data_IF_886797879395
#
_entry.id   IF_886797879395
#
_cell.length_a   1.000
_cell.length_b   1.000
_cell.length_c   1.000
_cell.angle_alpha   90.00
_cell.angle_beta   90.00
_cell.angle_gamma   90.00
#
_symmetry.space_group_name_H-M   'P 1'
#
loop_
_entity.id
_entity.type
_entity.pdbx_description
1 polymer ?
#
# COMPACT_ATOMS: atom_id res chain seq x y z
N UNK A 1 -46.36 0.51 -34.00
CA UNK A 1 -45.82 0.01 -35.10
C UNK A 1 -45.28 0.25 -36.04
N UNK A 2 -43.78 0.57 -35.90
CA UNK A 2 -43.09 1.74 -36.97
C UNK A 2 -42.02 0.91 -36.63
N UNK A 3 -41.26 0.21 -37.81
CA UNK A 3 -39.98 0.02 -37.63
C UNK A 3 -38.99 0.32 -38.53
N UNK A 4 -37.73 0.74 -38.09
CA UNK A 4 -36.37 1.71 -39.05
C UNK A 4 -35.29 0.25 -38.57
N UNK A 5 -35.17 0.52 -40.08
CA UNK A 5 -33.57 0.09 -39.93
C UNK A 5 -32.78 0.33 -39.64
N UNK A 6 -32.02 0.11 -38.73
CA UNK A 6 -30.33 0.65 -38.65
C UNK A 6 -29.77 0.56 -40.36
N UNK A 7 -28.41 2.09 -40.83
CA UNK A 7 -27.51 1.41 -41.81
C UNK A 7 -26.36 0.62 -41.00
N UNK A 8 -25.71 0.09 -41.99
CA UNK A 8 -24.32 -0.36 -41.59
C UNK A 8 -22.94 0.83 -41.90
N UNK A 9 -21.86 1.13 -41.10
CA UNK A 9 -21.38 1.93 -41.46
C UNK A 9 -19.87 0.63 -41.23
N UNK A 10 -19.59 0.48 -42.10
CA UNK A 10 -18.18 -0.47 -41.91
C UNK A 10 -16.85 0.66 -41.83
N UNK A 11 -16.27 0.22 -40.40
CA UNK A 11 -14.93 0.78 -39.89
C UNK A 11 -13.90 -0.69 -40.37
N UNK A 12 -13.13 -0.82 -41.59
CA UNK A 12 -11.88 -1.53 -41.23
C UNK A 12 -10.44 -0.87 -40.01
N UNK A 13 -10.44 -1.78 -39.39
CA UNK A 13 -9.38 -1.53 -38.17
C UNK A 13 -7.99 -2.09 -38.91
N UNK A 14 -7.46 -0.84 -39.45
CA UNK A 14 -5.86 -1.00 -39.40
C UNK A 14 -5.28 -1.29 -37.96
N UNK A 15 -4.56 -2.30 -37.91
CA UNK A 15 -3.99 -2.99 -36.86
C UNK A 15 -2.91 -1.45 -36.70
N UNK A 16 -3.35 -1.01 -34.93
CA UNK A 16 -2.33 -0.23 -34.35
C UNK A 16 -3.10 0.04 -32.95
N UNK A 17 -2.73 -0.17 -31.93
CA UNK A 17 -3.48 -0.17 -30.53
C UNK A 17 -3.32 1.69 -30.02
N UNK A 18 -4.58 1.91 -29.98
CA UNK A 18 -4.52 3.40 -29.18
C UNK A 18 -2.81 3.34 -28.05
N UNK A 19 -2.40 4.35 -28.49
CA UNK A 19 -0.96 4.66 -27.57
C UNK A 19 -1.66 5.65 -26.60
N UNK A 20 -1.05 5.00 -25.28
CA UNK A 20 -1.95 5.23 -24.01
C UNK A 20 -1.20 6.97 -23.74
N UNK A 21 -1.70 8.15 -23.70
CA UNK A 21 -1.09 9.37 -22.92
C UNK A 21 -0.83 8.78 -21.33
N UNK A 22 0.15 9.52 -21.08
CA UNK A 22 0.03 9.53 -19.76
C UNK A 22 -0.88 10.22 -18.76
N UNK A 23 -1.15 9.64 -17.57
CA UNK A 23 -2.47 10.09 -16.82
C UNK A 23 -1.89 9.80 -15.41
N UNK A 24 -2.37 10.94 -14.63
CA UNK A 24 -2.25 11.03 -13.34
C UNK A 24 -3.23 9.75 -12.63
N UNK A 25 -2.84 8.93 -11.78
CA UNK A 25 -4.44 7.99 -11.25
C UNK A 25 -3.83 7.99 -9.82
N UNK A 26 -3.46 8.68 -9.28
CA UNK A 26 -3.89 8.23 -7.54
C UNK A 26 -3.09 9.85 -7.20
N UNK A 27 -3.58 10.49 -6.17
CA UNK A 27 -2.55 11.16 -4.89
C UNK A 27 -3.03 11.74 -3.95
N UNK A 28 -2.24 11.02 -3.01
CA UNK A 28 -2.37 11.47 -1.76
C UNK A 28 -1.89 12.54 -0.57
N UNK A 29 -2.49 12.86 0.41
CA UNK A 29 -1.85 13.18 1.41
C UNK A 29 -2.13 12.67 2.45
N UNK A 30 -0.94 12.19 3.50
CA UNK A 30 -1.42 11.56 4.87
C UNK A 30 -1.99 12.54 5.76
N UNK A 31 -1.39 14.04 5.94
CA UNK A 31 -1.63 15.08 6.79
C UNK A 31 -2.12 16.11 6.67
N UNK A 32 -2.61 16.65 5.39
CA UNK A 32 -2.89 17.91 4.78
C UNK A 32 -1.40 18.89 4.88
N UNK A 33 -0.69 18.64 4.64
CA UNK A 33 0.78 18.76 5.38
C UNK A 33 2.02 19.07 3.48
N UNK A 34 1.63 17.75 2.94
CA UNK A 34 2.21 17.52 1.96
C UNK A 34 1.31 16.50 1.17
N UNK A 35 1.35 16.35 0.22
CA UNK A 35 0.98 15.71 -0.73
C UNK A 35 1.68 14.90 -1.84
N UNK A 36 1.52 13.68 -2.41
CA UNK A 36 2.36 13.13 -3.65
C UNK A 36 1.32 12.71 -4.77
N UNK A 37 1.11 12.62 -5.97
CA UNK A 37 0.46 12.45 -6.75
C UNK A 37 2.03 11.66 -7.85
N UNK A 38 1.11 10.26 -8.09
CA UNK A 38 1.95 9.29 -9.23
C UNK A 38 0.99 9.34 -10.36
N UNK A 39 1.45 8.89 -11.70
CA UNK A 39 1.29 8.72 -12.77
C UNK A 39 1.41 7.49 -14.07
N UNK A 40 0.79 7.10 -14.73
CA UNK A 40 1.20 5.96 -15.61
C UNK A 40 1.98 6.92 -16.42
N UNK A 41 3.22 6.06 -16.82
CA UNK A 41 3.59 6.12 -17.92
C UNK A 41 3.56 5.80 -19.24
N UNK A 42 3.83 6.92 -20.70
CA UNK A 42 3.04 6.15 -22.05
C UNK A 42 3.40 5.04 -22.28
N UNK A 43 2.78 4.09 -22.62
CA UNK A 43 2.49 2.44 -23.23
C UNK A 43 2.91 2.14 -24.88
N UNK A 44 3.49 1.37 -25.46
CA UNK A 44 3.16 1.39 -26.51
C UNK A 44 5.03 2.13 -26.87
N UNK A 45 5.57 2.25 -26.03
CA UNK A 45 7.22 2.99 -26.48
C UNK A 45 8.27 1.73 -27.23
N UNK A 46 8.16 2.01 -28.75
CA UNK A 46 9.26 0.94 -29.16
C UNK A 46 10.82 0.89 -28.54
N UNK A 47 11.47 -0.37 -28.02
CA UNK A 47 12.42 -0.40 -27.46
C UNK A 47 13.65 0.64 -27.79
N UNK A 48 13.65 1.35 -26.73
CA UNK A 48 15.21 2.24 -26.49
C UNK A 48 14.65 3.56 -26.60
N UNK A 49 13.34 4.25 -26.78
CA UNK A 49 12.78 5.81 -26.84
C UNK A 49 13.26 5.57 -25.31
N UNK A 50 13.74 7.24 -25.43
CA UNK A 50 14.14 7.96 -23.91
C UNK A 50 12.55 8.99 -24.22
N UNK A 51 12.16 8.86 -22.33
CA UNK A 51 11.09 9.31 -22.57
C UNK A 51 11.14 10.45 -20.70
N UNK A 52 11.14 11.51 -21.10
CA UNK A 52 11.08 12.55 -20.09
C UNK A 52 9.84 13.04 -19.57
N UNK A 53 9.83 12.94 -18.51
CA UNK A 53 8.25 13.29 -18.16
C UNK A 53 8.57 14.58 -16.95
N UNK A 54 7.81 15.33 -17.64
CA UNK A 54 7.53 16.65 -16.98
C UNK A 54 6.32 16.67 -16.35
N UNK A 55 5.82 17.24 -14.68
CA UNK A 55 4.97 17.36 -14.23
C UNK A 55 4.75 19.42 -13.95
N UNK A 56 3.54 19.66 -14.51
CA UNK A 56 3.22 21.06 -14.25
C UNK A 56 2.35 20.98 -13.52
N UNK A 57 1.92 22.24 -12.63
CA UNK A 57 0.69 22.62 -12.29
C UNK A 57 0.27 24.21 -12.08
N UNK A 58 -0.92 24.55 -11.78
CA UNK A 58 -1.05 25.49 -11.67
C UNK A 58 -2.21 25.42 -10.64
N UNK A 59 -2.23 26.42 -9.53
CA UNK A 59 -2.95 27.18 -8.69
C UNK A 59 -3.69 28.31 -8.81
N UNK A 60 -4.56 29.22 -8.18
CA UNK A 60 -5.12 30.23 -8.51
C UNK A 60 -4.64 31.21 -8.41
N UNK A 61 -3.11 31.20 -7.72
CA UNK A 61 -2.69 32.22 -7.94
C UNK A 61 -1.56 32.33 -8.63
N UNK A 62 -1.32 31.16 -8.98
CA UNK A 62 0.59 30.89 -10.07
C UNK A 62 -0.26 30.15 -11.09
N UNK A 63 0.37 30.09 -12.33
CA UNK A 63 0.61 29.49 -13.33
C UNK A 63 1.55 28.57 -14.15
N UNK A 64 1.75 27.75 -14.06
CA UNK A 64 2.95 26.64 -14.90
C UNK A 64 4.73 26.49 -14.30
N UNK A 65 3.87 25.78 -12.96
CA UNK A 65 4.92 25.71 -12.14
C UNK A 65 5.43 24.26 -12.44
N UNK A 66 6.62 24.09 -12.04
CA UNK A 66 6.75 22.99 -12.10
C UNK A 66 7.29 21.85 -10.98
N UNK A 67 7.00 20.24 -11.30
CA UNK A 67 6.65 19.75 -9.84
C UNK A 67 8.60 19.92 -9.19
N UNK A 68 7.99 20.55 -7.60
CA UNK A 68 9.27 20.63 -7.18
C UNK A 68 10.01 19.38 -6.36
N UNK A 69 9.88 17.73 -6.62
CA UNK A 69 10.62 16.99 -6.53
C UNK A 69 10.21 15.44 -6.79
N UNK A 70 10.81 15.34 -7.81
CA UNK A 70 10.32 13.71 -8.26
C UNK A 70 10.95 12.59 -8.21
N UNK A 71 11.49 12.70 -6.41
CA UNK A 71 11.93 11.81 -6.03
C UNK A 71 11.53 10.98 -4.92
N UNK A 72 11.00 11.77 -4.39
CA UNK A 72 10.76 11.84 -2.87
C UNK A 72 9.78 10.46 -2.92
N UNK A 73 8.68 10.88 -3.86
CA UNK A 73 7.45 9.77 -4.15
C UNK A 73 7.69 8.60 -4.83
N UNK A 74 8.98 8.06 -4.83
CA UNK A 74 9.76 6.99 -5.93
C UNK A 74 9.39 7.27 -7.50
N UNK A 75 9.27 6.46 -8.49
CA UNK A 75 9.34 6.40 -9.90
C UNK A 75 7.92 6.84 -10.26
N UNK A 76 7.98 7.79 -11.57
CA UNK A 76 6.61 8.35 -11.83
C UNK A 76 5.96 8.78 -11.04
N UNK A 77 6.06 10.21 -10.08
CA UNK A 77 5.62 10.74 -8.73
C UNK A 77 6.13 12.13 -9.27
N UNK A 78 5.28 13.05 -8.48
CA UNK A 78 5.82 14.29 -7.91
C UNK A 78 5.24 14.50 -6.70
N UNK A 79 6.10 14.68 -5.57
CA UNK A 79 6.18 15.09 -3.86
C UNK A 79 6.17 16.82 -3.80
N UNK A 80 5.33 17.23 -3.11
CA UNK A 80 5.17 18.42 -2.90
C UNK A 80 4.77 18.52 -1.80
N UNK A 81 6.35 18.96 -0.93
CA UNK A 81 6.48 19.24 0.55
C UNK A 81 5.83 20.44 1.27
N UNK A 82 5.78 21.20 2.31
CA UNK A 82 4.97 22.02 2.80
C UNK A 82 5.02 23.04 2.59
N UNK A 83 6.57 23.85 1.66
CA UNK A 83 6.50 24.68 1.37
C UNK A 83 5.41 24.66 -0.08
N UNK A 84 5.47 24.11 -0.40
CA UNK A 84 4.51 23.92 -2.31
C UNK A 84 2.98 23.93 -1.82
N UNK A 85 2.41 23.00 -0.58
CA UNK A 85 1.88 22.87 -0.13
C UNK A 85 0.96 23.35 0.44
N UNK A 86 -0.46 24.28 0.11
CA UNK A 86 -1.52 25.03 0.73
C UNK A 86 -3.02 24.49 0.88
N UNK A 87 -3.67 24.36 1.81
CA UNK A 87 -5.14 23.98 1.86
C UNK A 87 -5.85 24.89 1.53
N UNK A 88 -7.23 24.25 0.81
CA UNK A 88 -8.47 24.77 0.20
C UNK A 88 -7.71 25.62 -1.07
N UNK A 89 -6.96 25.08 -1.44
CA UNK A 89 -6.52 25.57 -2.83
C UNK A 89 -6.24 24.47 -3.66
N UNK A 90 -6.89 24.51 -4.79
CA UNK A 90 -7.07 23.73 -5.91
C UNK A 90 -5.56 23.66 -6.83
N UNK A 91 -5.23 22.40 -6.63
CA UNK A 91 -4.25 22.20 -7.65
C UNK A 91 -4.61 21.62 -8.96
N UNK A 92 -4.07 22.27 -10.41
CA UNK A 92 -4.56 21.51 -11.45
C UNK A 92 -3.26 21.05 -11.72
N UNK A 93 -2.85 19.72 -12.28
CA UNK A 93 -1.80 19.19 -12.38
C UNK A 93 -1.76 18.67 -13.98
N UNK A 94 -0.80 18.76 -14.60
CA UNK A 94 -0.54 17.92 -16.04
C UNK A 94 0.81 17.27 -16.09
N UNK A 95 0.93 15.92 -16.73
CA UNK A 95 2.11 15.29 -16.98
C UNK A 95 2.29 15.15 -18.86
N UNK A 96 3.59 16.15 -18.75
CA UNK A 96 3.63 15.99 -20.11
C UNK A 96 4.97 14.78 -20.39
N UNK A 97 5.10 13.68 -21.33
CA UNK A 97 5.84 12.90 -21.73
C UNK A 97 6.44 13.68 -23.06
N UNK A 98 7.69 13.84 -22.60
CA UNK A 98 8.59 14.37 -23.88
C UNK A 98 9.38 13.28 -24.17
N UNK A 99 8.89 13.08 -25.76
CA UNK A 99 9.63 11.89 -26.79
C UNK A 99 10.59 12.71 -27.58
N UNK A 100 11.52 11.51 -28.39
CA UNK A 100 12.66 12.40 -29.56
C UNK A 100 11.28 12.99 -30.93
N UNK A 101 10.15 12.23 -30.73
CA UNK A 101 9.29 12.92 -31.74
C UNK A 101 8.11 13.45 -31.78
N UNK A 102 7.42 13.45 -30.57
CA UNK A 102 6.19 14.17 -29.79
C UNK A 102 5.91 14.10 -28.26
N UNK A 103 5.49 15.02 -27.89
CA UNK A 103 5.04 15.48 -26.88
C UNK A 103 3.87 15.04 -26.23
N UNK A 104 3.20 13.97 -25.53
CA UNK A 104 2.27 13.19 -24.95
C UNK A 104 1.53 14.00 -23.37
N UNK A 105 0.23 14.84 -23.59
CA UNK A 105 0.14 15.41 -22.70
C UNK A 105 -0.85 14.58 -21.84
N UNK A 106 -0.70 14.57 -20.74
CA UNK A 106 -2.59 14.11 -19.98
C UNK A 106 -3.02 14.70 -20.09
N UNK A 107 -4.76 14.11 -19.56
CA UNK A 107 -5.52 15.39 -18.79
C UNK A 107 -5.02 15.91 -17.99
N UNK A 108 -5.76 17.30 -17.74
CA UNK A 108 -5.33 17.85 -16.33
C UNK A 108 -6.28 17.06 -14.88
N UNK A 109 -5.33 17.10 -14.46
CA UNK A 109 -6.31 16.74 -13.11
C UNK A 109 -6.09 17.49 -11.92
N UNK A 110 -7.69 18.35 -11.76
CA UNK A 110 -7.47 18.89 -10.34
C UNK A 110 -7.87 18.78 -9.14
N UNK A 111 -7.72 19.06 -7.92
CA UNK A 111 -7.65 18.22 -6.47
C UNK A 111 -7.55 19.83 -5.72
N UNK A 112 -8.52 19.29 -4.83
CA UNK A 112 -7.97 20.02 -3.50
C UNK A 112 -6.98 19.02 -2.11
N UNK A 113 -6.21 19.69 -1.48
CA UNK A 113 -5.38 18.46 -0.66
C UNK A 113 -6.29 18.39 0.17
N UNK A 114 -7.33 18.52 0.80
CA UNK A 114 -8.31 18.56 1.84
C UNK A 114 -9.46 16.99 1.50
N UNK A 115 -9.67 16.80 -0.08
CA UNK A 115 -10.02 16.00 -0.66
C UNK A 115 -9.45 14.49 -1.12
N UNK A 116 -8.21 14.83 -0.76
CA UNK A 116 -6.87 13.59 -0.94
C UNK A 116 -6.36 12.93 0.10
N UNK A 117 -6.89 13.45 1.15
CA UNK A 117 -6.36 12.97 2.40
C UNK A 117 -6.52 11.19 2.86
N UNK A 118 -5.35 10.79 2.76
CA UNK A 118 -5.75 9.28 3.40
C UNK A 118 -4.65 9.03 4.63
N UNK A 119 -5.60 9.06 5.95
CA UNK A 119 -5.29 9.38 6.79
C UNK A 119 -4.72 7.86 7.08
N UNK A 120 -4.21 7.55 8.29
CA UNK A 120 -3.62 6.16 9.03
C UNK A 120 -4.54 5.49 9.70
N UNK A 121 -4.38 4.27 10.15
CA UNK A 121 -5.82 3.60 10.54
C UNK A 121 -5.52 3.72 12.42
N UNK A 122 -6.10 3.52 12.50
CA UNK A 122 -6.82 3.70 14.20
C UNK A 122 -6.07 2.37 15.01
N UNK A 123 -5.71 3.26 15.98
CA UNK A 123 -5.03 2.12 16.70
C UNK A 123 -4.94 1.84 18.02
N UNK A 124 -4.21 1.02 18.88
CA UNK A 124 -5.17 0.67 20.49
C UNK A 124 -6.51 0.25 20.48
N UNK A 125 -7.17 -0.60 19.98
CA UNK A 125 -8.21 -0.61 19.67
C UNK A 125 -8.85 -1.50 21.08
N UNK A 126 -9.49 -0.80 22.17
CA UNK A 126 -10.29 -1.58 23.43
C UNK A 126 -11.47 -2.13 24.04
N UNK A 127 -11.71 -2.92 24.89
CA UNK A 127 -13.07 -3.14 24.76
C UNK A 127 -13.25 -3.43 26.35
N UNK A 128 -14.26 -2.73 27.16
CA UNK A 128 -14.46 -3.12 28.16
C UNK A 128 -16.31 -3.68 28.61
N UNK A 129 -16.23 -4.97 28.68
CA UNK A 129 -17.43 -5.38 28.73
C UNK A 129 -18.64 -5.15 30.34
N UNK A 130 -19.46 -4.78 30.15
CA UNK A 130 -20.17 -4.27 31.34
C UNK A 130 -21.81 -5.42 31.22
N UNK A 131 -21.66 -6.13 32.32
CA UNK A 131 -23.82 -7.09 32.43
C UNK A 131 -24.51 -6.03 32.14
N UNK A 132 -25.50 -5.83 31.25
CA UNK A 132 -26.57 -5.12 31.23
C UNK A 132 -27.81 -6.11 32.79
N UNK A 133 -28.29 -5.50 33.37
CA UNK A 133 -29.00 -5.72 34.63
C UNK A 133 -29.82 -7.19 34.26
N UNK A 134 -29.84 -8.08 34.16
CA UNK A 134 -31.07 -9.11 34.59
C UNK A 134 -31.03 -9.96 33.18
N UNK A 135 -30.49 -11.10 33.20
CA UNK A 135 -30.77 -12.33 32.64
C UNK A 135 -31.10 -12.37 31.19
N UNK A 136 -31.68 -11.31 30.66
CA UNK A 136 -31.95 -11.60 28.72
C UNK A 136 -31.48 -10.01 27.87
N UNK A 137 -30.95 -9.41 28.65
CA UNK A 137 -30.52 -8.77 27.81
C UNK A 137 -28.71 -8.68 27.49
N UNK A 138 -28.33 -8.79 26.23
CA UNK A 138 -26.80 -9.31 26.18
C UNK A 138 -25.82 -8.49 26.96
N UNK A 139 -24.68 -8.42 26.77
CA UNK A 139 -23.52 -8.27 27.31
C UNK A 139 -23.40 -6.40 26.59
N UNK A 140 -23.01 -5.35 27.12
CA UNK A 140 -22.68 -4.24 26.85
C UNK A 140 -20.97 -4.46 26.58
N UNK A 141 -20.51 -3.71 25.30
CA UNK A 141 -19.39 -3.36 25.18
C UNK A 141 -18.94 -1.75 24.70
N UNK A 142 -17.93 -1.44 25.55
CA UNK A 142 -17.55 -0.24 25.33
C UNK A 142 -16.15 -0.24 24.51
N UNK A 143 -16.03 0.26 23.58
CA UNK A 143 -15.26 0.08 22.45
C UNK A 143 -14.69 1.33 22.31
N UNK A 144 -13.42 1.51 22.35
CA UNK A 144 -12.36 2.43 22.09
C UNK A 144 -11.12 2.14 21.57
N UNK A 145 -10.66 3.47 20.85
CA UNK A 145 -9.12 3.53 20.17
C UNK A 145 -8.85 5.00 20.10
N UNK A 146 -7.42 4.57 19.37
CA UNK A 146 -6.55 6.14 19.81
C UNK A 146 -6.36 6.61 18.11
N UNK A 147 -5.96 7.39 17.72
CA UNK A 147 -5.51 7.96 16.40
C UNK A 147 -4.23 8.10 16.40
N UNK A 148 -3.19 7.51 15.56
CA UNK A 148 -1.51 7.38 15.59
C UNK A 148 -0.87 9.03 16.29
N UNK A 149 -1.49 9.99 15.64
CA UNK A 149 -0.73 11.13 15.83
C UNK A 149 -1.89 12.06 16.47
N UNK A 150 -2.19 12.03 17.67
CA UNK A 150 -3.10 12.71 18.71
C UNK A 150 -3.32 14.36 18.15
N UNK A 151 -2.32 14.80 18.01
CA UNK A 151 -1.80 15.96 18.02
C UNK A 151 -2.61 17.07 16.87
N UNK A 152 -2.79 16.15 15.56
CA UNK A 152 -3.82 16.33 14.12
C UNK A 152 -4.78 16.56 14.27
N UNK A 153 -5.14 15.97 15.73
CA UNK A 153 -7.28 15.48 15.88
C UNK A 153 -7.44 16.43 16.73
N UNK A 154 -6.46 16.31 18.19
CA UNK A 154 -6.94 17.31 19.18
C UNK A 154 -6.82 19.14 18.99
N UNK A 155 -6.08 19.26 17.85
CA UNK A 155 -5.72 20.87 17.62
C UNK A 155 -6.55 21.53 16.42
N UNK A 156 -7.62 20.07 16.15
CA UNK A 156 -8.56 20.69 15.22
C UNK A 156 -7.85 20.63 13.26
N UNK A 157 -6.30 20.11 13.76
CA UNK A 157 -5.77 20.54 11.86
C UNK A 157 -6.79 19.31 11.03
N UNK A 158 -7.32 17.57 11.75
CA UNK A 158 -8.21 17.00 10.51
C UNK A 158 -8.71 16.78 11.61
N UNK A 159 -9.94 17.08 10.95
CA UNK A 159 -11.74 16.38 11.27
C UNK A 159 -11.42 14.98 11.07
N UNK A 160 -12.19 14.01 11.73
CA UNK A 160 -11.95 12.52 11.64
C UNK A 160 -13.32 11.61 11.52
N UNK A 161 -13.79 11.03 10.76
CA UNK A 161 -14.96 10.31 10.92
C UNK A 161 -14.33 9.31 11.01
N UNK A 162 -14.66 7.69 11.99
CA UNK A 162 -15.20 6.63 12.10
C UNK A 162 -16.05 6.20 11.16
N UNK A 163 -15.57 4.39 10.98
CA UNK A 163 -16.53 3.43 10.79
C UNK A 163 -15.86 2.29 11.66
N UNK A 164 -16.77 1.84 12.36
CA UNK A 164 -16.95 0.54 13.48
C UNK A 164 -17.49 -0.82 12.62
N UNK A 165 -16.59 -1.81 12.31
CA UNK A 165 -17.39 -3.09 11.78
C UNK A 165 -16.71 -4.16 12.55
N UNK A 166 -18.27 -4.61 12.91
CA UNK A 166 -18.15 -5.98 13.30
C UNK A 166 -18.60 -7.33 13.21
N UNK A 167 -18.22 -8.32 13.68
CA UNK A 167 -18.96 -8.99 13.67
C UNK A 167 -18.74 -10.89 14.24
N UNK A 168 -19.75 -12.08 13.85
CA UNK A 168 -19.63 -12.81 14.94
C UNK A 168 -17.63 -13.79 14.40
N UNK A 169 -17.12 -14.34 15.27
CA UNK A 169 -16.19 -15.05 14.62
C UNK A 169 -16.61 -15.99 13.58
N UNK A 170 -17.50 -17.16 13.72
CA UNK A 170 -18.07 -17.86 13.01
C UNK A 170 -19.15 -17.60 11.74
N UNK A 171 -19.03 -16.43 11.91
CA UNK A 171 -19.95 -15.53 10.45
C UNK A 171 -19.15 -14.56 9.60
N UNK A 172 -17.97 -15.60 8.87
CA UNK A 172 -17.52 -14.46 8.15
C UNK A 172 -17.26 -13.19 7.27
N UNK A 173 -18.36 -13.18 6.50
CA UNK A 173 -19.24 -12.15 5.61
C UNK A 173 -20.19 -11.15 6.14
N UNK A 174 -20.42 -11.75 7.59
CA UNK A 174 -21.63 -10.85 8.21
C UNK A 174 -21.03 -9.57 8.78
N UNK A 175 -20.46 -8.56 8.41
CA UNK A 175 -20.30 -7.44 9.24
C UNK A 175 -21.61 -6.29 9.35
N UNK A 176 -21.38 -6.41 10.86
CA UNK A 176 -22.75 -5.22 11.41
C UNK A 176 -21.53 -3.88 11.50
N UNK A 177 -22.23 -2.78 11.05
CA UNK A 177 -21.34 -1.52 10.65
C UNK A 177 -21.79 -0.40 11.60
N UNK A 178 -21.09 0.55 12.17
CA UNK A 178 -21.53 1.88 12.85
C UNK A 178 -20.81 2.46 12.84
N UNK A 179 -21.61 3.66 11.97
CA UNK A 179 -20.61 5.04 10.86
C UNK A 179 -22.48 5.66 10.95
N UNK A 180 -21.70 7.05 10.65
CA UNK A 180 -21.16 7.81 11.21
C UNK A 180 -20.41 8.05 12.78
N UNK A 181 -19.34 7.69 13.12
CA UNK A 181 -18.35 8.34 14.63
C UNK A 181 -17.48 9.07 14.50
N UNK A 182 -18.14 10.04 15.57
CA UNK A 182 -17.50 11.38 15.48
C UNK A 182 -16.06 10.98 17.14
N UNK A 183 -16.42 10.51 18.32
CA UNK A 183 -15.85 10.20 18.98
C UNK A 183 -14.87 8.73 18.65
N UNK A 184 -13.80 8.84 19.20
CA UNK A 184 -12.83 7.44 19.36
C UNK A 184 -13.45 6.55 20.14
N UNK A 185 -14.44 6.31 20.48
CA UNK A 185 -15.32 5.06 21.37
C UNK A 185 -16.85 5.05 20.63
N UNK A 186 -17.34 3.84 21.38
CA UNK A 186 -18.28 3.18 20.88
C UNK A 186 -19.12 2.50 22.11
N UNK A 187 -20.41 2.36 22.71
CA UNK A 187 -20.68 1.51 23.42
C UNK A 187 -21.77 0.60 22.11
N UNK A 188 -21.54 -0.95 22.70
CA UNK A 188 -22.51 -2.05 21.91
C UNK A 188 -23.24 -2.55 22.62
N UNK A 189 -24.71 -2.39 22.63
CA UNK A 189 -25.88 -3.02 22.99
C UNK A 189 -26.12 -4.21 23.05
N UNK A 190 -26.44 -4.95 24.16
CA UNK A 190 -27.32 -5.99 23.94
C UNK A 190 -26.34 -7.38 23.26
N UNK A 191 -25.12 -7.36 23.00
CA UNK A 191 -24.43 -8.29 22.72
C UNK A 191 -24.33 -10.02 23.55
N UNK A 192 -24.91 -10.69 22.26
CA UNK A 192 -24.61 -12.27 22.60
C UNK A 192 -23.01 -12.19 23.53
N UNK A 193 -23.14 -13.33 24.53
CA UNK A 193 -22.13 -13.72 25.19
C UNK A 193 -21.35 -14.90 24.37
N UNK A 194 -20.58 -13.99 23.40
CA UNK A 194 -19.36 -15.37 22.15
C UNK A 194 -18.53 -13.94 21.90
N UNK A 195 -17.69 -14.59 20.95
CA UNK A 195 -16.58 -14.23 20.21
C UNK A 195 -16.55 -13.41 19.10
N UNK A 196 -16.54 -11.65 19.35
CA UNK A 196 -16.11 -10.82 18.25
C UNK A 196 -15.14 -10.40 17.74
N UNK A 197 -15.07 -10.25 16.11
CA UNK A 197 -14.52 -9.59 15.55
C UNK A 197 -14.42 -8.34 14.93
N UNK A 198 -12.92 -7.41 15.89
CA UNK A 198 -13.74 -5.74 15.69
C UNK A 198 -12.81 -5.27 14.67
N UNK A 199 -13.08 -4.18 13.77
CA UNK A 199 -12.00 -3.66 13.03
C UNK A 199 -12.73 -2.18 13.21
N UNK A 200 -11.40 -1.27 13.20
CA UNK A 200 -12.39 0.13 13.23
C UNK A 200 -11.32 0.77 11.86
N UNK A 201 -11.88 1.34 11.11
CA UNK A 201 -11.10 2.57 10.06
C UNK A 201 -11.59 3.70 10.17
N UNK A 202 -10.66 4.48 9.70
CA UNK A 202 -11.22 6.35 9.29
C UNK A 202 -10.51 6.65 8.02
N UNK A 203 -11.52 7.69 7.98
CA UNK A 203 -11.23 8.88 6.68
C UNK A 203 -11.62 10.66 7.16
N UNK A 204 -10.85 11.27 7.29
CA UNK A 204 -10.94 12.82 6.93
C UNK A 204 -12.03 12.95 6.30
N UNK A 205 -12.74 14.18 6.53
CA UNK A 205 -14.20 14.35 6.85
C UNK A 205 -14.48 14.88 5.56
N UNK A 206 -13.37 15.84 4.62
CA UNK A 206 -13.55 15.86 3.40
C UNK A 206 -13.18 14.56 2.32
N UNK A 207 -12.41 13.83 2.86
CA UNK A 207 -11.82 12.79 1.82
C UNK A 207 -12.74 11.87 1.80
N UNK A 208 -12.55 11.02 0.55
CA UNK A 208 -13.61 9.93 0.13
C UNK A 208 -12.61 8.58 0.76
N UNK A 209 -11.16 8.64 0.54
CA UNK A 209 -10.12 7.97 1.10
C UNK A 209 -10.09 7.53 2.29
N UNK A 210 -10.65 6.00 2.41
CA UNK A 210 -9.98 5.43 3.81
C UNK A 210 -8.64 4.86 4.49
N UNK A 211 -8.59 5.08 5.80
CA UNK A 211 -7.18 4.84 6.10
C UNK A 211 -6.57 3.48 5.83
N UNK A 212 -5.25 3.56 5.65
CA UNK A 212 -4.63 2.59 5.33
C UNK A 212 -3.09 2.70 5.85
N UNK A 213 -2.71 1.50 5.83
CA UNK A 213 -1.44 0.73 7.19
C UNK A 213 -0.58 0.73 6.01
N UNK A 214 0.27 1.80 5.53
CA UNK A 214 1.11 2.12 4.41
C UNK A 214 2.45 2.02 5.87
N UNK A 215 2.57 3.11 6.53
CA UNK A 215 4.14 3.28 7.25
C UNK A 215 4.45 1.72 8.35
N UNK A 216 3.66 0.86 8.69
CA UNK A 216 3.46 -0.48 9.62
C UNK A 216 4.32 -1.43 8.31
N UNK A 217 3.50 -1.55 7.26
CA UNK A 217 4.15 -2.40 5.90
C UNK A 217 6.09 -2.45 5.86
N UNK A 218 6.37 -0.83 5.67
CA UNK A 218 7.33 -0.69 5.33
C UNK A 218 8.47 -1.26 6.51
N UNK A 219 8.19 -0.83 7.69
CA UNK A 219 8.77 -1.41 8.66
C UNK A 219 9.63 -3.01 8.56
N UNK A 220 8.13 -4.00 8.93
CA UNK A 220 8.14 -5.24 9.35
C UNK A 220 8.99 -6.11 8.25
N UNK A 221 8.88 -5.44 6.88
CA UNK A 221 9.22 -5.74 6.00
C UNK A 221 11.00 -5.97 5.85
N UNK A 222 11.22 -4.64 5.80
CA UNK A 222 12.97 -4.26 6.12
C UNK A 222 13.52 -4.78 7.34
N UNK A 223 12.67 -5.14 8.62
CA UNK A 223 13.32 -5.72 9.47
C UNK A 223 13.63 -7.25 9.19
N UNK A 224 12.55 -7.67 7.87
CA UNK A 224 12.44 -8.99 8.05
C UNK A 224 13.40 -9.48 6.83
N UNK A 225 13.46 -8.69 5.97
CA UNK A 225 14.38 -8.99 4.67
C UNK A 225 16.24 -8.61 5.48
N UNK A 226 16.25 -7.58 6.18
CA UNK A 226 17.73 -7.49 7.16
C UNK A 226 17.82 -8.49 7.84
N UNK A 227 16.86 -9.50 8.55
CA UNK A 227 17.60 -10.57 9.13
C UNK A 227 17.53 -12.12 8.92
N UNK A 228 16.62 -11.99 7.32
CA UNK A 228 17.42 -12.87 6.73
C UNK A 228 18.69 -12.93 5.98
N UNK A 229 18.74 -11.68 5.71
CA UNK A 229 20.32 -10.98 4.86
C UNK A 229 21.69 -11.37 5.76
N UNK A 230 20.96 -11.13 7.38
CA UNK A 230 22.02 -11.87 8.35
C UNK A 230 22.31 -13.04 8.38
N UNK A 231 21.15 -13.82 8.39
CA UNK A 231 21.03 -15.35 8.85
C UNK A 231 21.97 -15.79 7.54
N UNK A 232 22.28 -15.48 5.86
CA UNK A 232 22.17 -16.09 4.75
C UNK A 232 23.43 -15.54 4.96
N UNK A 233 24.21 -14.73 5.20
CA UNK A 233 25.33 -14.48 5.39
C UNK A 233 25.87 -15.06 6.47
N UNK A 234 25.53 -14.99 7.82
CA UNK A 234 25.97 -15.92 8.66
C UNK A 234 26.41 -17.69 8.12
N UNK A 235 25.68 -18.23 7.59
CA UNK A 235 25.75 -19.30 6.76
C UNK A 235 26.76 -19.44 5.75
N UNK A 236 26.61 -18.26 4.99
CA UNK A 236 28.22 -18.16 3.68
C UNK A 236 29.14 -18.61 4.72
N UNK A 237 29.83 -17.79 5.50
CA UNK A 237 30.82 -17.68 6.31
C UNK A 237 30.58 -18.89 7.04
N UNK A 238 30.05 -19.94 7.52
CA UNK A 238 30.01 -21.06 7.97
C UNK A 238 30.43 -22.04 7.18
N UNK A 239 30.12 -21.75 5.78
CA UNK A 239 29.91 -23.06 4.83
C UNK A 239 31.12 -22.58 4.50
N UNK A 240 32.15 -21.55 3.96
CA UNK A 240 33.54 -20.98 3.72
C UNK A 240 34.44 -21.93 4.60
N UNK A 241 34.34 -21.38 6.07
CA UNK A 241 34.90 -22.12 7.45
C UNK A 241 35.20 -23.71 7.22
N UNK A 242 33.86 -23.98 6.36
CA UNK A 242 33.93 -25.69 6.65
C UNK A 242 34.31 -26.09 5.44
N UNK A 243 34.67 -25.63 4.43
CA UNK A 243 35.19 -25.57 3.01
C UNK A 243 36.83 -25.72 3.10
N UNK A 244 37.09 -24.45 3.81
CA UNK A 244 38.87 -24.59 4.37
C UNK A 244 39.28 -25.98 5.27
N UNK A 245 37.97 -26.31 5.49
CA UNK A 245 38.82 -27.79 6.77
C UNK A 245 38.10 -29.27 6.22
N UNK A 246 37.53 -29.30 5.04
CA UNK A 246 37.15 -30.20 4.53
C UNK A 246 38.04 -31.31 3.32
N UNK A 247 38.08 -29.83 2.91
CA UNK A 247 39.19 -30.01 1.10
C UNK A 247 40.57 -30.02 1.53
N UNK A 248 41.50 -31.14 1.44
CA UNK A 248 42.82 -31.51 1.94
C UNK A 248 43.45 -31.00 0.40
N UNK A 249 44.43 -30.32 0.30
CA UNK A 249 44.78 -29.54 -0.98
C UNK A 249 44.95 -30.72 -2.39
N UNK A 250 44.35 -30.37 -3.17
CA UNK A 250 44.24 -31.95 -4.60
C UNK A 250 45.30 -32.04 -4.86
N UNK A 251 45.84 -32.87 -4.66
CA UNK A 251 47.18 -33.54 -5.50
C UNK A 251 47.24 -33.27 -6.74
N UNK A 252 47.94 -32.67 -7.31
CA UNK A 252 48.62 -32.21 -8.46
C UNK A 252 48.12 -33.77 -9.26
N UNK A 253 46.98 -33.77 -10.46
CA UNK A 253 46.84 -34.47 -11.49
C UNK A 253 47.91 -34.65 -12.63
N UNK A 254 48.67 -35.71 -12.50
CA UNK A 254 49.41 -35.83 -13.52
C UNK A 254 48.49 -36.63 -14.19
N UNK A 255 48.30 -36.12 -15.39
CA UNK A 255 47.60 -36.44 -16.71
C UNK A 255 48.62 -36.41 -17.88
N UNK A 256 49.41 -37.26 -18.05
CA UNK A 256 50.15 -37.11 -19.33
C UNK A 256 49.40 -37.24 -21.00
N UNK A 257 49.17 -36.04 -21.47
CA UNK A 257 48.95 -36.12 -22.76
C UNK A 257 47.86 -34.49 -22.90
N UNK A 258 47.51 -33.72 -21.93
CA UNK A 258 46.97 -32.23 -22.61
C UNK A 258 47.98 -31.26 -22.30
N UNK A 259 48.67 -30.85 -23.62
CA UNK A 259 49.04 -29.62 -23.14
C UNK A 259 48.64 -28.07 -22.92
N UNK A 260 49.16 -27.60 -21.52
CA UNK A 260 49.06 -26.85 -20.87
C UNK A 260 48.14 -25.58 -21.09
N UNK A 261 49.36 -25.68 -22.95
CA UNK A 261 49.47 -23.87 -23.52
C UNK A 261 47.98 -23.55 -24.32
N UNK A 262 47.46 -24.72 -24.28
CA UNK A 262 45.95 -24.53 -25.34
C UNK A 262 44.69 -24.29 -24.75
N UNK A 263 44.50 -24.55 -23.40
CA UNK A 263 43.68 -23.89 -22.10
C UNK A 263 44.11 -22.72 -22.12
N UNK A 264 44.99 -21.97 -22.32
CA UNK A 264 45.36 -20.02 -21.97
C UNK A 264 44.80 -19.14 -23.13
N UNK A 265 44.21 -20.01 -24.07
CA UNK A 265 44.18 -19.09 -25.27
C UNK A 265 42.34 -19.16 -25.54
N UNK A 266 41.54 -19.88 -24.71
CA UNK A 266 39.83 -19.66 -24.85
C UNK A 266 39.39 -18.10 -24.52
N UNK A 267 38.66 -17.63 -25.92
CA UNK A 267 38.25 -16.54 -26.07
C UNK A 267 36.89 -16.06 -24.75
N UNK A 268 37.27 -15.24 -24.17
CA UNK A 268 36.51 -14.98 -23.05
C UNK A 268 35.17 -13.83 -23.22
N UNK A 269 34.86 -13.35 -24.32
CA UNK A 269 34.30 -12.70 -24.72
C UNK A 269 32.72 -13.17 -25.33
N UNK A 270 32.47 -14.01 -24.47
CA UNK A 270 31.08 -14.49 -25.01
C UNK A 270 30.26 -15.26 -23.95
N UNK A 271 30.28 -15.05 -22.73
CA UNK A 271 29.62 -15.22 -21.93
C UNK A 271 28.88 -14.11 -20.83
N UNK A 272 28.71 -12.77 -21.31
CA UNK A 272 27.46 -11.93 -20.58
C UNK A 272 26.73 -11.85 -21.72
N UNK A 273 25.94 -12.81 -22.19
CA UNK A 273 24.60 -12.59 -23.11
C UNK A 273 23.25 -13.64 -22.67
N UNK A 274 24.00 -14.10 -20.68
CA UNK A 274 22.84 -14.94 -20.29
C UNK A 274 22.27 -14.54 -19.04
N UNK A 275 22.68 -13.59 -18.32
CA UNK A 275 22.03 -12.99 -17.35
C UNK A 275 20.96 -11.42 -17.93
N UNK A 276 20.08 -11.16 -18.81
CA UNK A 276 19.50 -10.35 -19.02
C UNK A 276 18.05 -10.60 -18.81
N UNK A 277 17.66 -11.97 -19.32
CA UNK A 277 15.88 -12.07 -19.11
C UNK A 277 15.49 -12.64 -17.82
N UNK A 278 15.25 -11.32 -16.73
CA UNK A 278 14.95 -11.39 -15.32
C UNK A 278 14.42 -10.11 -14.88
N UNK A 279 13.69 -9.63 -16.18
CA UNK A 279 12.33 -8.42 -15.21
C UNK A 279 11.49 -9.13 -16.14
N UNK A 280 10.93 -9.85 -16.34
CA UNK A 280 8.60 -10.26 -15.58
C UNK A 280 8.70 -10.40 -14.26
N UNK A 281 8.82 -9.11 -13.88
CA UNK A 281 7.59 -9.32 -12.92
C UNK A 281 6.72 -8.82 -13.25
N UNK A 282 5.56 -9.54 -13.46
CA UNK A 282 4.03 -9.15 -13.46
C UNK A 282 3.26 -8.82 -12.12
N UNK A 283 3.47 -7.48 -11.70
CA UNK A 283 2.24 -7.29 -10.73
C UNK A 283 1.28 -8.60 -10.61
N UNK A 284 0.64 -9.20 -9.57
CA UNK A 284 -0.19 -9.32 -9.42
C UNK A 284 -1.83 -8.78 -9.00
N UNK A 285 -2.88 -8.68 -10.23
CA UNK A 285 -3.74 -8.25 -9.65
C UNK A 285 -4.70 -9.20 -8.49
N UNK A 286 -4.56 -8.78 -7.49
CA UNK A 286 -5.11 -9.09 -6.20
C UNK A 286 -4.97 -7.97 -5.37
N UNK A 287 -5.88 -7.18 -4.89
CA UNK A 287 -6.25 -6.59 -3.77
C UNK A 287 -6.01 -7.78 -2.45
N UNK A 288 -4.65 -7.77 -2.38
CA UNK A 288 -4.71 -8.58 -0.57
C UNK A 288 -4.90 -7.33 0.65
N UNK A 289 -5.97 -7.54 0.88
CA UNK A 289 -6.33 -6.76 2.16
C UNK A 289 -5.38 -7.06 3.19
N UNK A 290 -4.49 -7.15 3.66
CA UNK A 290 -3.78 -7.46 4.74
C UNK A 290 -3.93 -6.76 5.62
N UNK A 291 -5.02 -7.08 6.56
CA UNK A 291 -5.71 -6.81 7.74
C UNK A 291 -5.11 -7.53 9.06
N UNK A 292 -3.90 -7.01 9.84
CA UNK A 292 -3.75 -8.02 11.26
C UNK A 292 -4.53 -7.59 12.07
N UNK A 293 -4.87 -9.10 12.74
CA UNK A 293 -5.53 -8.83 14.07
C UNK A 293 -6.69 -8.02 14.72
N UNK A 294 -8.13 -8.39 14.17
CA UNK A 294 -8.78 -8.17 14.95
C UNK A 294 -8.72 -8.87 16.40
N UNK A 295 -9.43 -7.93 16.86
CA UNK A 295 -9.67 -8.09 18.58
C UNK A 295 -10.64 -8.97 18.78
N UNK A 296 -10.58 -10.31 19.41
CA UNK A 296 -11.44 -10.72 19.79
C UNK A 296 -11.90 -10.32 20.91
N UNK A 297 -13.45 -10.25 21.81
CA UNK A 297 -13.42 -10.27 22.57
C UNK A 297 -13.93 -11.79 23.17
N UNK A 298 -13.38 -12.12 23.79
CA UNK A 298 -13.64 -13.15 24.78
C UNK A 298 -14.84 -13.50 25.59
N UNK A 299 -15.59 -14.96 25.30
CA UNK A 299 -16.30 -15.25 26.52
C UNK A 299 -15.99 -15.52 27.72
N UNK A 300 -16.78 -14.25 28.79
CA UNK A 300 -16.46 -14.03 30.07
C UNK A 300 -16.94 -15.32 30.57
N UNK A 301 -15.39 -16.01 31.34
CA UNK A 301 -15.73 -17.20 32.34
C UNK A 301 -16.05 -16.76 33.63
N UNK A 302 -17.30 -16.86 34.01
CA UNK A 302 -18.31 -16.78 35.54
C UNK A 302 -18.10 -18.00 36.24
N UNK A 303 -16.62 -17.23 37.04
CA UNK A 303 -16.31 -18.37 38.37
C UNK A 303 -17.48 -18.67 39.20
N UNK A 304 -18.17 -19.59 38.83
CA UNK A 304 -19.18 -20.16 40.24
C UNK A 304 -18.13 -20.67 41.07
N UNK A 305 -17.82 -19.98 42.33
CA UNK A 305 -17.67 -20.46 43.60
C UNK A 305 -18.45 -20.77 44.60
N UNK A 306 -19.36 -21.65 44.43
CA UNK A 306 -20.25 -22.46 45.88
C UNK A 306 -20.22 -21.44 47.40
N UNK A 307 -22.07 -21.09 47.29
CA UNK A 307 -22.32 -21.37 48.85
C UNK A 307 -21.77 -22.50 49.47
N UNK A 308 -20.87 -21.77 51.03
CA UNK A 308 -20.98 -23.21 51.97
C UNK A 308 -21.42 -22.46 53.03
N UNK A 309 -22.57 -22.64 53.87
CA UNK A 309 -22.79 -22.15 54.86
C UNK A 309 -21.56 -22.31 56.05
N UNK A 310 -21.71 -22.17 56.86
CA UNK A 310 -21.90 -22.59 58.66
C UNK A 310 -21.88 -21.59 59.62
N UNK A 311 -23.39 -21.35 60.40
CA UNK A 311 -23.59 -20.73 61.83
C UNK A 311 -23.44 -19.02 62.08
#
# INVERSE_FOLDING_TARGET
>A
MLLVTPPVSDSTETTGGPTVTPHIYFCRSPNMEDFTCWWHPLSNLTDGEQVTHILTYSTEQEANLECPDYVTGGPNSCHFDSSHTSIWTVYCLTVTAVTTHRNYTSQQHCLDVAEIVQTEIPVNVTYNLTNAGSDEMGQNALISWTYPVPGHVQYGWITLVYELQYRHVTESDNWKVKHPLREPQVELLGLPVDDYVIRVRCRAQHSKLWSCKLLVLILETGVGVLALLVMAFSLVLQTKRIKEFFLPAIPKSRIIGIDPVLLKKGNLDEINCHFSNFHSYRPPSSSEEVWDRVKTIPRGYSAGHGQSGHQ
#
